data_IF_962152317495
#
_entry.id   IF_962152317495
#
_cell.length_a   1.000
_cell.length_b   1.000
_cell.length_c   1.000
_cell.angle_alpha   90.00
_cell.angle_beta   90.00
_cell.angle_gamma   90.00
#
_symmetry.space_group_name_H-M   'P 1'
#
loop_
_entity.id
_entity.type
_entity.pdbx_description
1 polymer ?
#
# COMPACT_ATOMS: atom_id res chain seq x y z
N UNK A 1 -80.06 -17.07 -0.15
CA UNK A 1 -79.08 -16.29 -1.10
C UNK A 1 -78.90 -15.30 -0.80
N UNK A 2 -78.45 -15.10 0.17
CA UNK A 2 -77.23 -13.88 1.03
C UNK A 2 -75.68 -13.98 1.01
N UNK A 3 -75.64 -15.24 0.63
CA UNK A 3 -73.76 -15.76 1.12
C UNK A 3 -72.86 -15.11 -0.34
N UNK A 4 -73.70 -15.70 -1.36
CA UNK A 4 -73.27 -14.88 -2.93
C UNK A 4 -72.44 -13.30 -3.06
N UNK A 5 -73.39 -12.49 -2.27
CA UNK A 5 -73.41 -11.24 -2.36
C UNK A 5 -71.72 -10.03 -2.40
N UNK A 6 -70.99 -10.84 -1.08
CA UNK A 6 -69.89 -10.44 -0.60
C UNK A 6 -68.12 -11.02 -1.27
N UNK A 7 -68.99 -12.34 -2.02
CA UNK A 7 -67.87 -13.05 -2.60
C UNK A 7 -66.63 -11.92 -3.73
N UNK A 8 -67.42 -10.68 -4.54
CA UNK A 8 -66.62 -10.08 -4.51
C UNK A 8 -65.36 -8.97 -3.84
N UNK A 9 -65.92 -8.85 -2.47
CA UNK A 9 -65.02 -8.01 -1.69
C UNK A 9 -63.76 -8.82 -1.43
N UNK A 10 -63.81 -10.29 -1.22
CA UNK A 10 -63.08 -11.01 -0.90
C UNK A 10 -61.99 -11.23 -2.56
N UNK A 11 -62.86 -10.93 -3.58
CA UNK A 11 -62.19 -11.02 -4.75
C UNK A 11 -61.25 -9.84 -4.49
N UNK A 12 -61.67 -8.69 -4.35
CA UNK A 12 -60.48 -7.08 -4.40
C UNK A 12 -59.64 -7.03 -3.02
N UNK A 13 -60.10 -7.55 -2.16
CA UNK A 13 -59.44 -7.97 -1.08
C UNK A 13 -58.20 -8.58 -1.29
N UNK A 14 -58.31 -9.91 -2.68
CA UNK A 14 -57.41 -10.65 -2.56
C UNK A 14 -56.30 -9.99 -3.73
N UNK A 15 -56.88 -9.16 -4.93
CA UNK A 15 -56.65 -8.89 -5.52
C UNK A 15 -55.38 -7.60 -4.74
N UNK A 16 -56.16 -6.78 -3.74
CA UNK A 16 -55.56 -5.50 -3.57
C UNK A 16 -54.18 -5.91 -2.72
N UNK A 17 -54.07 -7.03 -1.91
CA UNK A 17 -53.04 -7.33 -1.21
C UNK A 17 -51.87 -7.98 -2.29
N UNK A 18 -52.50 -8.75 -3.23
CA UNK A 18 -51.58 -8.67 -3.93
C UNK A 18 -50.47 -7.99 -4.99
N UNK A 19 -51.28 -6.61 -5.57
CA UNK A 19 -50.84 -5.48 -6.11
C UNK A 19 -50.08 -4.36 -4.80
N UNK A 20 -50.73 -4.52 -3.68
CA UNK A 20 -50.14 -3.81 -2.53
C UNK A 20 -48.43 -4.67 -2.82
N UNK A 21 -48.51 -5.67 -1.81
CA UNK A 21 -47.48 -6.87 -1.81
C UNK A 21 -46.06 -6.43 -2.81
N UNK A 22 -46.99 -6.48 -3.99
CA UNK A 22 -46.12 -6.35 -5.20
C UNK A 22 -45.27 -5.11 -5.82
N UNK A 23 -45.79 -3.83 -5.44
CA UNK A 23 -45.70 -2.71 -5.20
C UNK A 23 -44.93 -2.25 -4.49
N UNK A 24 -44.87 -3.20 -3.04
CA UNK A 24 -44.17 -3.13 -1.65
C UNK A 24 -42.85 -3.83 -1.72
N UNK A 25 -42.80 -4.72 -2.90
CA UNK A 25 -41.42 -5.55 -3.32
C UNK A 25 -40.78 -4.80 -4.32
N UNK A 26 -41.57 -4.03 -5.15
CA UNK A 26 -40.69 -3.31 -6.04
C UNK A 26 -40.30 -2.10 -5.57
N UNK A 27 -40.77 -1.31 -4.95
CA UNK A 27 -40.68 -0.04 -4.47
C UNK A 27 -39.42 0.05 -3.26
N UNK A 28 -39.50 -1.17 -2.06
CA UNK A 28 -38.54 -1.16 -1.14
C UNK A 28 -37.06 -1.24 -1.75
N UNK A 29 -36.53 -0.64 -1.15
CA UNK A 29 -35.03 -0.44 -1.68
C UNK A 29 -34.70 -1.21 -0.82
N UNK A 30 -33.94 -2.49 -1.39
CA UNK A 30 -32.92 -3.46 -1.08
C UNK A 30 -31.48 -2.70 -0.49
N UNK A 31 -31.79 -2.54 0.23
CA UNK A 31 -30.49 -1.23 1.25
C UNK A 31 -29.61 -2.25 1.50
N UNK A 32 -28.94 -2.95 0.86
CA UNK A 32 -27.81 -3.53 1.06
C UNK A 32 -26.71 -2.83 1.06
N UNK A 33 -26.38 -2.15 2.65
CA UNK A 33 -25.62 -1.28 2.86
C UNK A 33 -24.41 -1.79 2.17
N UNK A 34 -24.11 -0.50 1.06
CA UNK A 34 -22.74 -0.41 0.33
C UNK A 34 -21.49 -0.45 1.21
N UNK A 35 -20.84 -1.48 1.40
CA UNK A 35 -19.60 -1.64 2.10
C UNK A 35 -19.22 -0.48 1.73
N UNK A 36 -18.60 0.05 2.54
CA UNK A 36 -17.60 1.61 2.43
C UNK A 36 -16.24 1.24 2.83
N UNK A 37 -15.40 1.09 1.50
CA UNK A 37 -14.27 0.60 1.50
C UNK A 37 -13.31 1.46 1.93
N UNK A 38 -13.82 2.87 2.39
CA UNK A 38 -12.95 3.66 3.60
C UNK A 38 -13.14 3.26 5.13
N UNK A 39 -14.17 2.28 5.34
CA UNK A 39 -13.96 1.81 6.46
C UNK A 39 -12.97 0.74 7.10
N UNK A 40 -12.39 0.35 5.87
CA UNK A 40 -11.23 -0.59 5.88
C UNK A 40 -10.02 0.14 5.89
N UNK A 41 -9.76 1.00 5.66
CA UNK A 41 -8.46 1.63 5.64
C UNK A 41 -8.44 2.08 7.00
N UNK A 42 -6.70 1.65 7.37
CA UNK A 42 -6.31 2.31 8.20
C UNK A 42 -6.32 3.81 8.66
N UNK A 43 -6.57 4.23 9.60
CA UNK A 43 -6.34 5.84 9.11
C UNK A 43 -4.65 5.88 10.16
N UNK A 44 -3.96 6.55 9.63
CA UNK A 44 -3.00 6.98 10.07
C UNK A 44 -2.57 7.85 10.79
N UNK A 45 -1.74 7.61 12.12
CA UNK A 45 -1.52 8.68 12.68
C UNK A 45 -0.89 10.04 11.99
N UNK A 46 -0.99 11.12 12.42
CA UNK A 46 -0.49 12.32 11.85
C UNK A 46 0.60 12.53 12.08
N UNK A 47 1.71 12.32 11.15
CA UNK A 47 3.03 12.53 11.40
C UNK A 47 3.38 13.18 12.01
N UNK A 48 4.57 13.09 13.21
CA UNK A 48 5.01 14.11 14.48
C UNK A 48 6.40 14.72 13.59
N UNK A 49 6.11 16.32 14.36
CA UNK A 49 6.63 17.22 13.30
C UNK A 49 8.45 17.19 14.00
N UNK A 50 9.73 16.48 13.20
CA UNK A 50 10.75 16.46 13.62
C UNK A 50 12.06 17.58 13.14
N UNK A 51 11.40 18.81 13.10
CA UNK A 51 12.13 20.03 13.41
C UNK A 51 12.76 19.99 14.48
N UNK A 52 12.47 19.80 15.82
CA UNK A 52 12.78 20.64 16.83
C UNK A 52 13.53 19.18 17.24
N UNK A 53 13.43 18.09 17.32
CA UNK A 53 13.99 16.50 17.67
C UNK A 53 15.29 16.33 16.47
N UNK A 54 15.43 16.35 15.53
CA UNK A 54 16.76 16.56 14.40
C UNK A 54 17.53 17.86 15.13
N UNK A 55 17.01 19.01 15.19
CA UNK A 55 18.18 19.79 15.97
C UNK A 55 18.95 19.31 16.79
N UNK A 56 18.13 18.94 18.09
CA UNK A 56 18.34 18.76 19.13
C UNK A 56 19.63 17.17 19.26
N UNK A 57 19.07 16.33 18.49
CA UNK A 57 19.81 14.97 17.48
C UNK A 57 21.02 15.26 17.44
N UNK A 58 21.18 16.52 16.09
CA UNK A 58 22.30 17.29 15.61
C UNK A 58 23.39 17.27 16.73
N UNK A 59 22.89 18.58 17.26
CA UNK A 59 24.20 18.89 18.09
C UNK A 59 24.40 17.46 19.49
N UNK A 60 23.71 16.92 19.99
CA UNK A 60 24.25 16.47 20.74
C UNK A 60 25.07 15.09 20.21
N UNK A 61 24.94 14.43 18.37
CA UNK A 61 25.50 13.22 18.03
C UNK A 61 26.84 14.25 17.57
N UNK A 62 26.96 15.05 17.28
CA UNK A 62 27.60 15.40 15.97
C UNK A 62 27.74 15.00 14.76
N UNK A 63 26.98 14.45 14.34
CA UNK A 63 26.66 14.09 13.11
C UNK A 63 26.38 15.07 11.74
N UNK A 64 26.71 14.29 10.65
CA UNK A 64 26.73 15.06 9.50
C UNK A 64 25.11 14.49 8.45
N UNK A 65 24.91 15.17 7.80
CA UNK A 65 23.63 14.92 7.05
C UNK A 65 24.08 15.42 5.97
N UNK A 66 25.10 15.16 5.48
CA UNK A 66 25.81 15.30 3.60
C UNK A 66 25.21 13.98 3.41
N UNK A 67 24.91 13.08 3.34
CA UNK A 67 24.61 11.77 2.60
C UNK A 67 23.30 11.50 2.79
N UNK A 68 22.83 10.69 1.53
CA UNK A 68 21.56 9.98 2.65
C UNK A 68 21.54 8.89 3.21
N UNK A 69 22.40 8.32 3.82
CA UNK A 69 22.54 7.31 4.90
C UNK A 69 23.14 8.19 5.88
N UNK A 70 23.72 9.27 5.61
CA UNK A 70 23.83 9.88 7.15
C UNK A 70 22.73 10.31 7.59
N UNK A 71 21.69 10.41 6.90
CA UNK A 71 20.31 11.22 7.19
C UNK A 71 19.65 9.27 8.06
N UNK A 72 19.56 8.32 7.40
CA UNK A 72 19.17 7.56 7.94
C UNK A 72 19.98 6.73 9.39
N UNK A 73 21.10 6.83 9.76
CA UNK A 73 21.56 6.77 10.90
C UNK A 73 21.44 7.38 11.64
N UNK A 74 21.09 8.72 11.56
CA UNK A 74 20.20 9.75 12.42
C UNK A 74 18.89 9.06 13.05
N UNK A 75 18.10 8.65 11.91
CA UNK A 75 16.84 8.31 11.95
C UNK A 75 16.67 7.06 12.88
N UNK A 76 17.54 6.13 12.73
CA UNK A 76 17.68 4.89 13.76
C UNK A 76 17.80 5.09 14.80
N UNK A 77 18.64 5.82 15.11
CA UNK A 77 19.25 6.33 16.69
C UNK A 77 17.48 6.34 17.69
N UNK A 78 16.22 6.44 16.92
CA UNK A 78 15.44 6.39 17.81
C UNK A 78 14.29 6.13 16.56
N UNK A 79 14.56 5.19 16.00
CA UNK A 79 13.77 4.64 15.07
C UNK A 79 14.56 2.67 15.07
N UNK A 80 15.50 2.33 16.12
CA UNK A 80 16.17 1.15 15.48
C UNK A 80 16.14 -0.07 14.59
N UNK A 81 14.69 -0.36 14.49
CA UNK A 81 14.33 -1.90 14.08
C UNK A 81 13.51 -0.82 12.87
N UNK A 82 13.50 -0.22 12.34
CA UNK A 82 12.66 0.63 10.90
C UNK A 82 13.39 0.49 10.00
N UNK A 83 14.16 0.22 9.81
CA UNK A 83 15.10 -0.15 8.28
C UNK A 83 15.08 -1.76 8.36
N UNK A 84 15.53 -2.29 9.00
CA UNK A 84 14.98 -3.96 9.71
C UNK A 84 13.65 -4.22 9.35
N UNK A 85 12.78 -3.96 9.44
CA UNK A 85 11.54 -3.89 9.03
C UNK A 85 10.81 -3.74 7.10
N UNK A 86 11.74 -2.55 7.48
CA UNK A 86 11.26 -2.01 5.51
C UNK A 86 12.37 -3.17 5.00
N UNK A 87 13.49 -3.58 5.56
CA UNK A 87 14.27 -4.21 4.44
C UNK A 87 13.60 -6.06 3.67
N UNK A 88 12.77 -5.80 5.13
CA UNK A 88 11.80 -7.69 4.84
C UNK A 88 10.95 -7.08 3.65
N UNK A 89 10.81 -6.33 3.39
CA UNK A 89 9.45 -5.82 2.15
C UNK A 89 10.10 -5.64 0.65
N UNK A 90 8.86 -6.24 -0.36
CA UNK A 90 9.47 -6.01 -1.76
C UNK A 90 9.01 -5.00 -1.98
N UNK A 91 9.68 -3.47 -1.17
CA UNK A 91 10.57 -2.00 -1.31
C UNK A 91 11.68 -2.23 -1.46
N UNK A 92 12.27 -3.36 -0.45
CA UNK A 92 13.73 -3.01 -0.39
C UNK A 92 14.61 -4.09 -0.91
N UNK A 93 13.65 -5.15 -0.87
CA UNK A 93 14.44 -6.52 -2.33
C UNK A 93 14.46 -6.48 -3.55
N UNK A 94 12.98 -5.87 -3.81
CA UNK A 94 12.36 -6.10 -5.34
C UNK A 94 11.45 -7.45 -5.75
N UNK A 95 11.60 -7.89 -5.11
CA UNK A 95 11.00 -9.79 -4.78
C UNK A 95 9.80 -9.74 -3.89
N UNK A 96 8.94 -10.80 -3.84
CA UNK A 96 7.47 -11.27 -3.65
C UNK A 96 8.35 -12.31 -2.88
N UNK A 97 7.21 -13.08 -2.49
CA UNK A 97 7.17 -14.81 -1.83
C UNK A 97 7.25 -15.03 -2.98
N UNK A 98 8.02 -16.38 -2.64
CA UNK A 98 7.49 -17.12 -3.80
C UNK A 98 6.36 -17.64 -4.38
N UNK A 99 6.17 -17.72 -5.56
CA UNK A 99 4.91 -17.80 -6.09
C UNK A 99 4.88 -19.17 -6.92
N UNK A 100 3.46 -19.82 -7.14
CA UNK A 100 3.67 -21.45 -7.75
C UNK A 100 3.26 -20.86 -9.01
N UNK A 101 3.75 -21.50 -10.74
CA UNK A 101 3.33 -20.94 -11.72
C UNK A 101 3.11 -21.92 -12.67
N UNK A 102 2.51 -22.69 -13.22
CA UNK A 102 1.79 -23.74 -14.04
C UNK A 102 2.82 -23.77 -15.45
N UNK A 103 3.79 -23.53 -15.02
CA UNK A 103 5.01 -23.91 -16.01
C UNK A 103 6.77 -23.95 -15.38
N UNK A 104 6.68 -24.22 -14.08
CA UNK A 104 7.93 -24.39 -13.45
C UNK A 104 7.32 -25.67 -12.07
N UNK A 105 8.07 -26.55 -11.87
CA UNK A 105 7.49 -27.67 -10.72
C UNK A 105 8.14 -27.04 -9.35
N UNK A 106 9.22 -25.75 -9.27
CA UNK A 106 8.93 -25.60 -8.16
C UNK A 106 8.56 -23.90 -7.95
N UNK A 107 8.11 -23.68 -6.72
CA UNK A 107 7.90 -21.64 -6.69
C UNK A 107 9.46 -20.58 -6.95
N UNK A 108 8.79 -19.49 -7.71
CA UNK A 108 9.63 -18.83 -7.92
C UNK A 108 9.51 -17.28 -6.85
N UNK A 109 10.38 -16.51 -7.18
CA UNK A 109 9.99 -15.32 -6.21
C UNK A 109 10.22 -14.49 -7.91
N UNK A 110 9.08 -13.36 -7.71
CA UNK A 110 9.16 -12.86 -8.69
C UNK A 110 9.31 -11.24 -8.31
N UNK A 111 9.18 -10.00 -8.69
CA UNK A 111 9.34 -8.76 -9.01
C UNK A 111 10.42 -8.01 -9.87
N UNK A 112 10.10 -6.70 -9.78
CA UNK A 112 11.26 -5.37 -10.14
C UNK A 112 13.01 -5.99 -10.46
N UNK A 113 13.61 -6.66 -9.00
CA UNK A 113 14.56 -7.34 -9.56
C UNK A 113 14.91 -8.57 -10.49
N UNK A 114 13.93 -8.69 -10.74
CA UNK A 114 13.95 -10.30 -11.79
C UNK A 114 12.78 -10.29 -12.84
N UNK A 115 12.13 -9.29 -13.02
CA UNK A 115 10.50 -9.32 -13.96
C UNK A 115 11.04 -8.68 -14.96
N UNK A 116 10.88 -9.13 -16.55
CA UNK A 116 10.79 -8.62 -17.74
C UNK A 116 9.60 -7.87 -17.98
N UNK A 117 9.84 -6.35 -18.67
CA UNK A 117 8.50 -5.97 -19.53
C UNK A 117 9.15 -5.50 -20.45
N UNK A 118 8.60 -4.97 -21.54
CA UNK A 118 8.36 -3.95 -22.70
C UNK A 118 8.63 -2.81 -22.59
N UNK A 119 9.06 -2.19 -21.87
CA UNK A 119 9.83 -0.44 -21.53
C UNK A 119 10.83 -0.62 -21.65
N UNK A 120 11.70 -0.82 -20.20
CA UNK A 120 12.67 -0.47 -19.86
C UNK A 120 13.81 -2.18 -20.05
N UNK A 121 12.95 -2.98 -20.47
CA UNK A 121 13.19 -4.31 -20.37
C UNK A 121 13.77 -4.85 -18.87
N UNK A 122 14.70 -4.57 -18.22
CA UNK A 122 14.62 -4.95 -17.16
C UNK A 122 15.58 -4.11 -16.04
N UNK A 123 16.25 -4.58 -14.82
CA UNK A 123 17.19 -3.92 -13.94
C UNK A 123 18.63 -3.80 -14.54
N UNK A 124 18.73 -5.42 -15.09
CA UNK A 124 19.94 -5.72 -14.67
C UNK A 124 20.78 -5.04 -16.24
N UNK A 125 21.78 -4.56 -15.53
CA UNK A 125 23.09 -3.51 -16.72
C UNK A 125 22.65 -2.21 -16.71
N UNK A 126 21.60 -2.15 -16.24
CA UNK A 126 20.97 -0.40 -15.77
C UNK A 126 20.17 0.25 -14.44
N UNK A 127 21.17 -0.22 -13.54
CA UNK A 127 20.64 -0.69 -11.78
C UNK A 127 20.49 0.84 -11.54
N UNK A 128 21.77 1.61 -11.81
CA UNK A 128 21.79 3.23 -11.27
C UNK A 128 20.77 3.94 -12.00
N UNK A 129 19.55 3.62 -13.05
CA UNK A 129 19.04 4.16 -13.72
C UNK A 129 17.46 4.01 -13.43
N UNK A 130 17.40 2.49 -12.84
CA UNK A 130 16.52 2.30 -12.65
C UNK A 130 15.73 2.56 -10.53
N UNK A 131 16.95 2.40 -9.78
CA UNK A 131 16.86 2.19 -8.40
C UNK A 131 16.58 3.47 -8.01
N UNK A 132 16.43 4.37 -8.75
CA UNK A 132 15.88 6.12 -8.55
C UNK A 132 15.17 5.70 -8.25
N UNK A 133 14.10 4.93 -8.00
CA UNK A 133 13.29 4.28 -7.31
C UNK A 133 12.99 3.10 -6.04
N UNK A 134 13.90 2.89 -6.00
CA UNK A 134 14.26 2.11 -4.60
C UNK A 134 14.25 2.83 -3.47
N UNK A 135 13.93 2.30 -2.52
CA UNK A 135 13.36 2.64 -1.03
C UNK A 135 15.17 2.43 -0.44
N UNK A 136 16.05 2.42 -1.23
CA UNK A 136 17.46 2.42 -0.46
C UNK A 136 18.53 3.28 -1.46
N UNK A 137 20.01 3.52 -0.86
CA UNK A 137 20.80 4.65 -1.54
C UNK A 137 21.62 3.21 -2.01
N UNK A 138 22.55 3.85 -3.10
CA UNK A 138 24.03 3.19 -3.78
C UNK A 138 23.30 1.96 -4.74
N UNK A 139 22.10 1.35 -4.99
CA UNK A 139 22.16 0.08 -5.59
C UNK A 139 22.57 0.42 -6.80
N UNK A 140 23.74 0.31 -7.64
CA UNK A 140 24.27 0.96 -8.46
C UNK A 140 24.78 -0.40 -9.59
N UNK A 141 24.98 -1.20 -9.03
CA UNK A 141 24.89 -2.95 -9.93
C UNK A 141 24.47 -4.12 -9.00
N UNK A 142 25.06 -5.56 -9.43
CA UNK A 142 24.86 -6.06 -8.78
C UNK A 142 25.83 -6.46 -7.11
N UNK A 143 26.58 -5.87 -6.86
CA UNK A 143 27.14 -5.77 -5.74
C UNK A 143 27.04 -5.05 -4.53
N UNK A 144 25.59 -4.58 -4.45
CA UNK A 144 24.77 -3.72 -3.37
C UNK A 144 24.57 -4.58 -2.50
N UNK A 145 24.97 -4.06 -1.39
CA UNK A 145 24.88 -4.94 -0.14
C UNK A 145 23.36 -4.53 0.43
N UNK A 146 22.56 -5.37 0.57
CA UNK A 146 20.78 -5.23 0.51
C UNK A 146 20.74 -5.72 2.63
N UNK A 147 22.07 -5.76 3.01
CA UNK A 147 22.12 -6.35 4.34
C UNK A 147 23.07 -4.75 5.66
N UNK A 148 22.62 -3.52 4.47
CA UNK A 148 23.26 -2.46 4.99
C UNK A 148 22.01 -1.67 5.42
N UNK A 149 21.89 -1.59 6.80
CA UNK A 149 20.28 -0.82 7.22
C UNK A 149 20.81 1.09 6.88
N UNK A 150 21.57 1.40 6.88
CA UNK A 150 22.02 2.90 6.82
C UNK A 150 21.81 3.40 5.23
N UNK A 151 22.01 1.99 4.23
CA UNK A 151 21.17 2.61 3.11
C UNK A 151 19.98 2.19 2.71
N UNK A 152 18.98 2.32 3.85
CA UNK A 152 17.64 2.98 3.72
C UNK A 152 17.02 3.72 3.23
N UNK A 153 16.08 4.58 2.66
CA UNK A 153 15.77 5.43 1.70
C UNK A 153 14.66 5.90 2.77
N UNK A 154 14.92 6.52 3.92
CA UNK A 154 13.52 6.83 5.09
C UNK A 154 13.01 8.29 4.26
N UNK A 155 13.32 9.05 3.37
CA UNK A 155 13.00 10.00 3.16
C UNK A 155 11.89 10.07 2.04
N UNK A 156 11.87 9.22 1.21
CA UNK A 156 11.45 8.81 -0.39
C UNK A 156 10.17 8.28 0.33
N UNK A 157 9.60 8.18 1.51
CA UNK A 157 8.45 7.86 1.96
C UNK A 157 8.06 8.99 2.59
N UNK A 158 9.05 9.22 3.86
CA UNK A 158 8.53 10.13 5.08
C UNK A 158 8.54 11.99 4.78
N UNK A 159 9.25 12.39 3.73
CA UNK A 159 9.44 13.47 3.01
C UNK A 159 7.83 14.34 2.97
N UNK A 160 7.29 15.46 3.99
CA UNK A 160 6.35 15.86 3.60
C UNK A 160 6.56 17.89 3.18
N UNK A 161 7.59 17.90 3.22
CA UNK A 161 8.07 19.19 2.63
C UNK A 161 7.74 19.64 0.92
N UNK A 162 8.16 18.52 -0.22
CA UNK A 162 7.94 18.24 -1.10
C UNK A 162 9.19 18.53 -1.91
N UNK A 163 10.35 18.84 -1.14
CA UNK A 163 11.72 18.62 -1.23
C UNK A 163 12.18 17.85 -2.22
N UNK A 164 12.39 16.77 -1.31
CA UNK A 164 13.03 15.80 -1.73
C UNK A 164 13.11 15.20 -2.72
N UNK A 165 14.08 15.06 -3.39
CA UNK A 165 14.27 14.34 -5.24
C UNK A 165 15.63 13.19 -4.99
N UNK A 166 15.40 12.25 -5.30
CA UNK A 166 16.25 11.47 -5.36
C UNK A 166 16.88 10.79 -6.99
N UNK A 167 18.23 11.11 -7.08
CA UNK A 167 19.10 11.19 -7.70
C UNK A 167 19.27 9.43 -8.48
N UNK A 168 19.60 9.55 -9.80
CA UNK A 168 20.05 8.13 -9.91
C UNK A 168 21.30 7.36 -8.88
N UNK A 169 21.48 5.92 -8.39
CA UNK A 169 22.74 5.94 -7.72
C UNK A 169 23.87 5.86 -8.11
#
# INVERSE_FOLDING_TARGET
MSQQRFIWIFGLLGTGLIVFGTVFFLVSPATTAEDDPWAHVPVRVEGTDHTNLISGALADSGMSLETGPDVTRLCLTCHEDAAHEVMGTSHWTWQSEPVEVSWRDEPISIGKANTINNFCIGIQSNESGCTRCHAGYGWADETFDFTIEDNTDCLVCHDQSGGYVKASA
#
